data_IF_275173554331
#
_entry.id   IF_275173554331
#
_cell.length_a   1.000
_cell.length_b   1.000
_cell.length_c   1.000
_cell.angle_alpha   90.00
_cell.angle_beta   90.00
_cell.angle_gamma   90.00
#
_symmetry.space_group_name_H-M   'P 1'
#
loop_
_entity.id
_entity.type
_entity.pdbx_description
1 polymer ?
#
# COMPACT_ATOMS: atom_id res chain seq x y z
N UNK A 1 8.66 -16.15 -8.11
CA UNK A 1 8.39 -15.60 -9.52
C UNK A 1 7.78 -14.26 -9.82
N UNK A 2 8.22 -13.51 -10.53
CA UNK A 2 7.08 -12.40 -11.47
C UNK A 2 6.36 -12.97 -12.56
N UNK A 3 5.00 -12.97 -12.36
CA UNK A 3 4.12 -13.93 -13.15
C UNK A 3 3.76 -12.27 -14.78
N UNK A 4 3.50 -10.98 -14.06
CA UNK A 4 3.50 -9.98 -15.07
C UNK A 4 3.49 -8.78 -14.40
N UNK A 5 3.49 -8.05 -15.32
CA UNK A 5 4.18 -6.13 -15.09
C UNK A 5 2.81 -5.58 -15.28
N UNK A 6 2.55 -4.49 -14.82
CA UNK A 6 1.32 -4.33 -14.67
C UNK A 6 1.77 -2.41 -14.94
N UNK A 7 1.60 -1.82 -16.51
CA UNK A 7 2.07 -0.33 -16.03
C UNK A 7 1.53 0.42 -16.11
N UNK A 8 1.59 1.26 -15.87
CA UNK A 8 0.70 2.95 -15.16
C UNK A 8 -0.61 2.56 -14.87
N UNK A 9 -0.74 1.57 -13.87
CA UNK A 9 -2.13 1.19 -13.49
C UNK A 9 -2.29 2.63 -12.48
N UNK A 10 -4.05 2.80 -12.52
CA UNK A 10 -3.89 3.76 -11.35
C UNK A 10 -4.74 2.96 -10.04
N UNK A 11 -4.22 4.35 -9.50
CA UNK A 11 -4.41 3.80 -7.64
C UNK A 11 -5.08 4.97 -7.32
N UNK A 12 -6.08 4.57 -6.51
CA UNK A 12 -6.92 5.17 -5.50
C UNK A 12 -7.04 4.81 -4.16
N UNK A 13 -6.05 5.90 -3.39
CA UNK A 13 -6.08 5.55 -1.45
C UNK A 13 -6.90 6.93 -1.25
N UNK A 14 -7.97 6.56 -0.56
CA UNK A 14 -9.17 7.81 -0.25
C UNK A 14 -9.38 8.60 -1.20
N UNK A 15 -9.01 9.95 -0.92
CA UNK A 15 -9.51 10.98 -2.11
C UNK A 15 -8.07 11.40 -2.46
N UNK A 16 -6.86 10.07 -2.79
CA UNK A 16 -5.81 10.60 -3.43
C UNK A 16 -5.89 9.48 -4.95
N UNK A 17 -5.34 9.93 -5.82
CA UNK A 17 -5.39 9.09 -7.07
C UNK A 17 -3.98 9.29 -7.75
N UNK A 18 -2.98 8.13 -8.16
CA UNK A 18 -2.06 8.29 -9.03
C UNK A 18 -1.89 7.59 -9.84
N UNK A 19 -0.59 6.89 -10.37
CA UNK A 19 -0.17 6.13 -11.72
C UNK A 19 0.62 5.36 -10.73
N UNK A 20 1.19 4.02 -11.40
CA UNK A 20 2.01 3.07 -11.01
C UNK A 20 2.27 1.81 -11.83
N UNK A 21 3.70 1.32 -11.94
CA UNK A 21 3.64 -0.05 -12.43
C UNK A 21 4.09 -0.64 -11.33
N UNK A 22 3.17 -2.05 -11.23
CA UNK A 22 3.29 -3.07 -10.49
C UNK A 22 3.77 -4.16 -11.50
N UNK A 23 4.74 -5.14 -10.22
CA UNK A 23 5.13 -6.75 -10.79
C UNK A 23 3.71 -7.31 -10.17
N UNK A 24 3.51 -8.47 -11.00
CA UNK A 24 2.05 -9.31 -10.31
C UNK A 24 3.22 -10.51 -9.91
N UNK A 25 3.36 -10.65 -8.54
CA UNK A 25 3.38 -11.91 -7.69
C UNK A 25 2.77 -12.57 -7.03
N UNK A 26 3.09 -13.99 -6.84
CA UNK A 26 2.13 -14.88 -5.33
C UNK A 26 3.01 -14.03 -4.55
N UNK A 27 1.96 -13.94 -3.71
CA UNK A 27 2.20 -13.18 -2.64
C UNK A 27 1.01 -13.83 -1.06
N UNK A 28 1.56 -14.44 -0.13
CA UNK A 28 0.43 -15.28 1.20
C UNK A 28 -0.17 -14.44 2.05
N UNK A 29 0.86 -13.33 2.14
CA UNK A 29 0.65 -12.45 3.36
C UNK A 29 -0.55 -11.01 2.81
N UNK A 30 -0.11 -10.62 1.79
CA UNK A 30 -0.54 -9.53 1.42
C UNK A 30 -1.08 -9.43 -0.06
N UNK A 31 -2.36 -8.68 -0.41
CA UNK A 31 -2.41 -8.70 -1.34
C UNK A 31 -2.03 -7.35 -2.65
N UNK A 32 -1.39 -6.30 -1.82
CA UNK A 32 -0.60 -5.08 -2.59
C UNK A 32 0.54 -5.18 -1.42
N UNK A 33 1.87 -4.99 -2.04
CA UNK A 33 2.87 -4.24 -1.57
C UNK A 33 3.42 -2.85 -1.74
N UNK A 34 3.16 -1.83 -1.88
CA UNK A 34 3.52 -0.29 -1.64
C UNK A 34 5.24 -0.06 -1.66
N UNK A 35 6.25 -0.34 -2.65
CA UNK A 35 7.62 -0.04 -2.14
C UNK A 35 7.70 1.22 -1.71
N UNK A 36 9.21 1.59 -1.77
CA UNK A 36 9.65 2.58 -0.91
C UNK A 36 9.92 3.66 -2.23
N UNK A 37 10.05 3.29 -3.72
CA UNK A 37 9.74 4.17 -5.02
C UNK A 37 8.27 4.32 -5.45
N UNK A 38 7.30 3.74 -4.98
CA UNK A 38 5.98 4.27 -4.80
C UNK A 38 5.68 5.58 -3.64
N UNK A 39 5.96 5.16 -2.76
CA UNK A 39 5.94 6.17 -1.25
C UNK A 39 6.41 7.66 -1.87
N UNK A 40 7.80 7.57 -2.50
CA UNK A 40 8.80 8.64 -2.77
C UNK A 40 7.84 9.28 -3.87
N UNK A 41 7.74 8.67 -5.09
CA UNK A 41 6.45 9.18 -6.48
C UNK A 41 5.49 9.68 -5.84
N UNK A 42 4.87 9.51 -4.61
CA UNK A 42 3.73 9.72 -4.11
C UNK A 42 3.40 10.72 -3.40
N UNK A 43 4.99 10.91 -2.79
CA UNK A 43 5.08 11.96 -1.38
C UNK A 43 4.17 11.68 -0.24
N UNK A 44 4.27 10.26 -0.22
CA UNK A 44 3.55 9.03 0.66
C UNK A 44 4.92 9.07 2.63
N UNK A 45 4.31 9.49 3.36
CA UNK A 45 5.06 9.40 4.50
C UNK A 45 4.83 8.60 5.59
N UNK A 46 4.55 7.30 5.62
CA UNK A 46 4.51 6.01 6.87
C UNK A 46 4.86 7.21 8.21
N UNK A 47 3.58 6.93 8.95
CA UNK A 47 3.98 7.37 10.49
C UNK A 47 3.31 6.34 11.61
N UNK A 48 3.90 5.29 11.51
CA UNK A 48 3.58 4.54 12.65
C UNK A 48 2.82 4.80 13.76
N UNK A 49 3.53 5.78 14.59
CA UNK A 49 3.05 6.27 16.01
C UNK A 49 1.71 6.47 16.16
N UNK A 50 1.33 7.48 14.44
CA UNK A 50 -0.14 7.93 14.77
C UNK A 50 -1.05 6.70 14.18
N UNK A 51 -0.83 5.65 13.56
CA UNK A 51 -0.95 4.90 12.87
C UNK A 51 -1.46 5.04 11.47
N UNK A 52 -1.07 6.09 10.72
CA UNK A 52 -1.30 6.50 9.82
C UNK A 52 -0.12 6.45 8.46
N UNK A 53 -0.84 6.70 7.04
CA UNK A 53 -0.08 7.13 6.03
C UNK A 53 -0.16 8.33 5.82
N UNK A 54 0.63 9.35 5.61
CA UNK A 54 0.07 10.63 5.10
C UNK A 54 0.41 10.31 3.54
N UNK A 55 0.02 11.41 2.87
CA UNK A 55 0.28 11.72 1.21
C UNK A 55 0.49 13.23 1.09
N UNK A 56 1.36 14.00 1.00
CA UNK A 56 1.92 15.06 1.02
C UNK A 56 1.87 15.33 -0.17
N UNK A 57 0.70 15.33 -1.15
CA UNK A 57 0.42 15.59 -2.27
C UNK A 57 0.04 17.19 -2.55
N UNK A 58 0.53 17.91 -3.21
CA UNK A 58 0.47 19.63 -3.09
C UNK A 58 -1.03 19.92 -3.56
N UNK A 59 -1.50 19.27 -4.52
CA UNK A 59 -2.48 19.30 -4.91
C UNK A 59 -4.26 19.10 -3.67
N UNK A 60 -3.80 17.81 -3.47
CA UNK A 60 -4.82 16.85 -2.58
C UNK A 60 -4.01 15.75 -1.82
N UNK A 61 -3.72 16.70 -0.54
CA UNK A 61 -3.19 15.72 0.92
C UNK A 61 -3.98 15.52 1.90
N UNK A 62 -3.81 14.24 1.84
CA UNK A 62 -4.50 12.97 2.72
C UNK A 62 -4.09 12.53 3.90
N UNK A 63 -4.06 11.81 4.84
CA UNK A 63 -4.17 11.20 6.08
C UNK A 63 -5.04 9.81 5.81
N UNK A 64 -4.17 8.73 5.74
CA UNK A 64 -4.91 7.38 5.25
C UNK A 64 -4.70 6.76 6.83
N UNK A 65 -5.84 6.46 7.57
CA UNK A 65 -5.42 5.34 8.66
C UNK A 65 -5.23 4.30 7.99
N UNK A 66 -4.16 3.60 9.13
CA UNK A 66 -3.53 2.57 8.72
C UNK A 66 -4.09 1.54 10.06
N UNK A 67 -4.36 -0.14 9.75
CA UNK A 67 -5.09 -1.03 10.98
C UNK A 67 -3.67 -1.73 10.74
N UNK A 68 -3.06 -2.15 12.09
CA UNK A 68 -1.80 -3.33 12.10
C UNK A 68 -2.96 -4.75 11.84
N UNK A 69 -2.17 -5.44 10.68
CA UNK A 69 -2.96 -7.16 10.25
C UNK A 69 -2.50 -7.48 11.61
N UNK A 70 -3.76 -8.16 11.89
CA UNK A 70 -3.67 -9.39 12.62
C UNK A 70 -3.51 -10.51 11.99
N UNK A 71 -2.08 -11.26 12.56
CA UNK A 71 -1.92 -12.76 12.26
C UNK A 71 -3.00 -13.20 13.06
N UNK A 72 -4.01 -13.74 11.89
CA UNK A 72 -4.80 -15.04 12.80
C UNK A 72 -3.66 -15.81 12.94
N UNK A 73 -3.56 -16.17 14.72
CA UNK A 73 -2.75 -17.36 14.77
C UNK A 73 -3.80 -18.33 14.88
N UNK A 74 -4.03 -18.96 13.93
CA UNK A 74 -5.05 -20.49 13.49
C UNK A 74 -5.33 -20.99 14.56
N UNK A 75 -6.58 -21.26 15.12
CA UNK A 75 -7.53 -22.56 15.75
C UNK A 75 -6.97 -23.38 15.34
N UNK A 76 -5.85 -23.93 15.97
CA UNK A 76 -6.18 -25.73 16.21
C UNK A 76 -7.34 -25.98 16.65
N UNK A 77 -7.89 -26.51 15.93
CA UNK A 77 -9.24 -27.06 16.28
C UNK A 77 -8.77 -28.70 16.43
N UNK A 78 -8.78 -29.16 17.38
CA UNK A 78 -8.56 -30.44 18.18
C UNK A 78 -9.78 -31.51 17.67
#
# INVERSE_FOLDING_TARGET
PIYAIVRDAVVKIEGWSGRANFSVVQTDDFQMILGMEFLCASKMVPMPHLRTVNIMDERHPCMVPTVPTRKDKGKVVE
#
